data_IF_103791961465
#
_entry.id   IF_103791961465
#
_cell.length_a   1.000
_cell.length_b   1.000
_cell.length_c   1.000
_cell.angle_alpha   90.00
_cell.angle_beta   90.00
_cell.angle_gamma   90.00
#
_symmetry.space_group_name_H-M   'P 1'
#
loop_
_entity.id
_entity.type
_entity.pdbx_description
1 polymer ?
#
# COMPACT_ATOMS: atom_id res chain seq x y z
N UNK A 1 0.48 -1.66 -2.57
CA UNK A 1 0.47 -3.65 -2.34
C UNK A 1 0.12 -4.78 -1.25
N UNK A 2 0.56 -4.24 -0.25
CA UNK A 2 0.30 -4.85 0.98
C UNK A 2 -1.27 -4.66 1.24
N UNK A 3 -1.63 -3.53 1.21
CA UNK A 3 -3.59 -3.70 1.32
C UNK A 3 -4.00 -4.60 0.23
N UNK A 4 -3.67 -4.60 -0.82
CA UNK A 4 -4.69 -5.39 -2.11
C UNK A 4 -4.20 -7.03 -1.44
N UNK A 5 -3.28 -7.72 -0.49
CA UNK A 5 -3.13 -9.07 -0.31
C UNK A 5 -4.28 -9.34 0.94
N UNK A 6 -4.95 -10.90 0.54
CA UNK A 6 -5.79 -11.47 1.58
C UNK A 6 -6.03 -11.35 2.57
N UNK A 7 -4.75 -11.54 3.18
CA UNK A 7 -4.72 -12.04 4.38
C UNK A 7 -4.10 -10.68 5.28
N UNK A 8 -4.36 -9.55 4.72
CA UNK A 8 -3.43 -8.11 5.40
C UNK A 8 -5.00 -7.28 5.19
N UNK A 9 -5.16 -7.16 6.79
CA UNK A 9 -6.62 -6.29 6.99
C UNK A 9 -5.90 -4.92 7.36
N UNK A 10 -5.18 -4.59 7.43
CA UNK A 10 -4.44 -3.07 6.96
C UNK A 10 -3.55 -2.59 7.36
N UNK A 11 -2.60 -2.48 6.26
CA UNK A 11 -0.67 -1.83 6.28
C UNK A 11 -0.56 -0.82 7.28
N UNK A 12 -0.08 -1.01 8.36
CA UNK A 12 0.63 0.10 9.25
C UNK A 12 2.21 0.63 9.07
N UNK A 13 1.88 2.07 9.03
CA UNK A 13 2.59 3.11 8.53
C UNK A 13 3.17 4.05 9.52
N UNK A 14 4.63 3.92 9.62
CA UNK A 14 5.00 5.09 11.04
C UNK A 14 5.01 6.46 10.12
N UNK A 15 5.07 7.50 11.13
CA UNK A 15 5.22 8.95 10.64
C UNK A 15 6.49 9.40 11.54
N UNK A 16 6.87 10.15 10.93
CA UNK A 16 8.04 10.81 12.46
C UNK A 16 7.96 12.57 12.46
N UNK A 17 7.14 13.08 11.36
CA UNK A 17 6.59 14.40 10.88
C UNK A 17 5.15 14.97 10.25
N UNK A 18 4.50 14.97 10.35
CA UNK A 18 2.94 15.63 9.86
C UNK A 18 3.19 15.61 9.12
N UNK A 19 4.05 15.75 8.16
CA UNK A 19 3.78 16.40 6.65
C UNK A 19 4.55 14.94 5.69
N UNK A 20 4.70 14.02 6.73
CA UNK A 20 4.31 12.32 5.86
C UNK A 20 3.02 11.82 5.82
N UNK A 21 2.47 12.25 6.90
CA UNK A 21 0.44 11.97 6.85
C UNK A 21 0.03 11.82 5.56
N UNK A 22 -0.29 13.24 4.16
CA UNK A 22 -1.20 13.01 3.22
C UNK A 22 -0.70 11.81 2.42
N UNK A 23 0.89 11.64 2.80
CA UNK A 23 1.12 10.60 1.76
C UNK A 23 0.52 9.12 2.05
N UNK A 24 0.90 8.25 3.54
CA UNK A 24 0.56 7.68 3.94
C UNK A 24 -0.85 7.57 4.11
N UNK A 25 -1.60 8.56 4.15
CA UNK A 25 -3.19 8.75 4.00
C UNK A 25 -4.04 7.95 3.22
N UNK A 26 -3.24 8.54 1.83
CA UNK A 26 -3.42 7.92 0.50
C UNK A 26 -3.53 6.89 -0.15
N UNK A 27 -2.94 5.88 0.84
CA UNK A 27 -3.50 4.36 0.65
C UNK A 27 -4.90 3.98 0.53
N UNK A 28 -5.49 4.39 1.40
CA UNK A 28 -7.12 4.76 1.68
C UNK A 28 -7.67 4.89 0.14
N UNK A 29 -7.27 5.54 -0.96
CA UNK A 29 -7.72 6.23 -2.09
C UNK A 29 -7.33 5.83 -3.32
N UNK A 30 -6.17 5.01 -3.22
CA UNK A 30 -5.45 4.22 -4.39
C UNK A 30 -6.37 2.64 -4.50
N UNK A 31 -6.94 2.54 -5.73
CA UNK A 31 -6.49 1.13 -5.88
C UNK A 31 -5.94 0.64 -7.03
N UNK A 32 -5.20 -0.34 -6.80
CA UNK A 32 -4.43 -1.22 -7.93
C UNK A 32 -5.43 -2.17 -8.91
N UNK A 33 -5.07 -2.37 -9.76
CA UNK A 33 -5.54 -2.73 -11.03
C UNK A 33 -4.91 -4.75 -10.72
N UNK A 34 -5.47 -5.76 -11.16
CA UNK A 34 -4.86 -6.81 -10.98
C UNK A 34 -3.47 -7.42 -11.41
N UNK A 35 -3.20 -6.45 -13.06
CA UNK A 35 -2.06 -6.55 -13.38
C UNK A 35 -0.87 -5.31 -12.96
N UNK A 36 -1.72 -4.77 -11.79
CA UNK A 36 -0.73 -3.58 -10.75
C UNK A 36 -0.07 -4.41 -9.93
N UNK A 37 -0.91 -5.05 -9.73
CA UNK A 37 -0.75 -5.86 -8.15
C UNK A 37 0.41 -7.32 -8.55
N UNK A 38 0.19 -8.07 -9.71
CA UNK A 38 0.77 -9.37 -10.14
C UNK A 38 2.23 -8.59 -10.18
N UNK A 39 2.68 -7.49 -11.35
CA UNK A 39 3.91 -6.96 -11.53
C UNK A 39 4.44 -6.65 -9.91
N UNK A 40 3.83 -6.00 -9.01
CA UNK A 40 4.57 -5.32 -7.65
C UNK A 40 4.69 -7.11 -7.09
N UNK A 41 4.20 -8.02 -6.91
CA UNK A 41 4.41 -9.32 -6.55
C UNK A 41 5.50 -9.81 -7.02
N UNK A 42 5.37 -10.11 -8.39
CA UNK A 42 7.16 -10.25 -9.29
C UNK A 42 8.20 -9.47 -8.83
N UNK A 43 7.97 -8.17 -8.18
CA UNK A 43 9.17 -7.65 -8.17
C UNK A 43 9.44 -7.73 -6.67
N UNK A 44 8.61 -8.28 -5.82
CA UNK A 44 8.84 -8.46 -4.33
C UNK A 44 9.57 -10.06 -4.01
N UNK A 45 9.72 -10.69 -4.82
CA UNK A 45 9.89 -12.21 -4.76
C UNK A 45 11.55 -12.13 -5.02
#
# INVERSE_FOLDING_TARGET
WLAAQPTVAAPIASARTVEQLPALLGVAELSLTDDEVARLTRASA
#
